data_IF_628522975102
#
_entry.id   IF_628522975102
#
_cell.length_a   1.000
_cell.length_b   1.000
_cell.length_c   1.000
_cell.angle_alpha   90.00
_cell.angle_beta   90.00
_cell.angle_gamma   90.00
#
_symmetry.space_group_name_H-M   'P 1'
#
loop_
_entity.id
_entity.type
_entity.pdbx_description
1 polymer ?
#
# COMPACT_ATOMS: atom_id res chain seq x y z
N UNK A 1 -0.71 7.01 -10.72
CA UNK A 1 -1.33 7.80 -9.71
C UNK A 1 -0.44 7.80 -7.96
N UNK A 2 0.11 9.09 -7.96
CA UNK A 2 1.22 9.00 -6.70
C UNK A 2 0.24 8.01 -5.14
N UNK A 3 1.01 7.49 -4.63
CA UNK A 3 0.73 6.81 -3.31
C UNK A 3 -0.04 7.37 -2.29
N UNK A 4 -0.29 9.02 -2.15
CA UNK A 4 -0.75 9.28 -1.34
C UNK A 4 -2.32 9.48 -1.93
N UNK A 5 -2.83 9.56 -3.64
CA UNK A 5 -4.52 9.61 -3.91
C UNK A 5 -4.39 8.07 -3.89
N UNK A 6 -4.10 7.06 -4.26
CA UNK A 6 -4.28 5.71 -4.01
C UNK A 6 -4.55 5.59 -2.66
N UNK A 7 -3.67 6.11 -1.48
CA UNK A 7 -4.22 6.15 -0.33
C UNK A 7 -5.64 6.83 0.32
N UNK A 8 -5.36 7.66 -0.45
CA UNK A 8 -6.93 8.58 0.09
C UNK A 8 -8.08 7.82 -1.41
N UNK A 9 -7.85 7.77 -1.94
CA UNK A 9 -9.37 6.78 -2.53
C UNK A 9 -9.70 5.21 -1.80
N UNK A 10 -8.32 4.83 -1.40
CA UNK A 10 -8.78 3.37 -0.86
C UNK A 10 -8.22 3.48 0.78
N UNK A 11 -9.22 3.77 1.77
CA UNK A 11 -9.10 4.32 2.78
C UNK A 11 -8.31 2.19 3.43
N UNK A 12 -9.22 1.69 2.76
CA UNK A 12 -8.93 0.32 3.18
C UNK A 12 -8.49 -0.95 1.71
N UNK A 13 -7.07 -1.58 2.03
CA UNK A 13 -7.28 -1.80 1.13
C UNK A 13 -6.17 -3.55 1.29
N UNK A 14 -6.41 -4.24 0.51
CA UNK A 14 -5.33 -5.43 0.29
C UNK A 14 -3.77 -5.02 -0.33
N UNK A 15 -2.64 -6.60 -0.19
CA UNK A 15 -1.83 -6.39 -0.89
C UNK A 15 -1.68 -6.53 -2.30
N UNK A 16 -2.84 -7.55 -2.58
CA UNK A 16 -3.34 -7.38 -4.12
C UNK A 16 -3.73 -6.07 -4.50
N UNK A 17 -4.66 -5.23 -4.14
CA UNK A 17 -4.95 -3.99 -4.34
C UNK A 17 -4.02 -2.98 -5.03
N UNK A 18 -3.06 -2.63 -4.11
CA UNK A 18 -1.74 -2.48 -3.92
C UNK A 18 -1.02 -2.39 -5.22
N UNK A 19 -0.45 -4.03 -5.17
CA UNK A 19 -0.10 -4.49 -6.63
C UNK A 19 -0.65 -4.36 -7.67
N UNK A 20 -2.19 -4.20 -8.05
CA UNK A 20 -2.59 -4.02 -9.12
C UNK A 20 -2.41 -2.07 -9.41
N UNK A 21 -2.80 -1.63 -7.92
CA UNK A 21 -2.39 -0.48 -8.39
C UNK A 21 -1.27 0.45 -8.47
N UNK A 22 0.14 -0.40 -8.08
CA UNK A 22 1.42 0.03 -8.40
C UNK A 22 1.67 -0.51 -10.15
N UNK A 23 1.11 -1.64 -10.22
CA UNK A 23 1.18 -2.66 -11.57
C UNK A 23 1.32 -1.58 -12.63
N UNK A 24 -0.05 -0.69 -12.52
CA UNK A 24 -0.23 0.55 -13.41
C UNK A 24 0.54 1.31 -13.63
N UNK A 25 1.78 2.02 -12.68
CA UNK A 25 2.79 2.92 -12.84
C UNK A 25 4.12 2.49 -12.69
N UNK A 26 4.28 1.14 -12.02
CA UNK A 26 5.84 0.79 -12.10
C UNK A 26 5.71 -0.95 -11.72
N UNK A 27 5.65 -1.54 -12.71
CA UNK A 27 5.90 -3.31 -12.96
C UNK A 27 7.41 -2.99 -11.26
N UNK A 28 6.55 -3.84 -10.32
CA UNK A 28 7.66 -3.86 -8.93
C UNK A 28 7.29 -5.49 -8.54
N UNK A 29 8.44 -6.02 -8.82
CA UNK A 29 8.26 -7.56 -8.11
C UNK A 29 7.78 -7.79 -6.63
N UNK A 30 7.17 -8.69 -6.72
CA UNK A 30 6.22 -8.91 -5.38
C UNK A 30 7.40 -8.91 -4.22
N UNK A 31 8.55 -9.22 -3.80
CA UNK A 31 9.48 -8.99 -2.83
C UNK A 31 9.60 -6.88 -2.59
N UNK A 32 9.43 -6.02 -3.49
CA UNK A 32 9.78 -5.03 -3.25
C UNK A 32 8.11 -4.50 -2.68
N UNK A 33 7.28 -4.87 -3.16
CA UNK A 33 5.69 -4.59 -2.71
C UNK A 33 5.88 -4.98 -1.06
N UNK A 34 6.26 -5.99 -0.44
CA UNK A 34 6.29 -5.92 0.65
C UNK A 34 7.35 -5.51 1.56
N UNK A 35 8.61 -4.81 1.03
CA UNK A 35 9.76 -4.13 1.53
C UNK A 35 8.83 -2.42 1.36
N UNK A 36 8.10 -2.10 0.51
CA UNK A 36 7.10 -0.64 0.61
C UNK A 36 6.01 -1.08 1.72
N UNK A 37 5.41 -1.93 1.31
CA UNK A 37 4.26 -1.96 3.19
C UNK A 37 4.97 -1.95 4.39
N UNK A 38 6.04 -2.68 4.35
CA UNK A 38 6.79 -2.60 5.27
C UNK A 38 7.39 -1.01 5.89
N UNK A 39 8.26 -0.53 4.85
CA UNK A 39 7.98 0.85 5.08
C UNK A 39 7.33 1.81 5.50
N UNK A 40 5.91 1.53 5.07
CA UNK A 40 4.74 2.89 4.86
C UNK A 40 4.12 2.62 6.00
N UNK A 41 4.27 1.23 6.82
CA UNK A 41 3.53 0.47 8.01
C UNK A 41 4.83 1.53 9.31
N UNK A 42 5.98 1.07 8.95
CA UNK A 42 7.61 1.88 10.18
C UNK A 42 6.92 3.52 9.66
N UNK A 43 6.87 4.01 8.54
CA UNK A 43 6.08 5.40 8.98
C UNK A 43 4.45 6.03 9.52
N UNK A 44 3.95 5.11 9.64
CA UNK A 44 2.88 5.30 10.04
C UNK A 44 1.89 5.92 9.63
N UNK A 45 2.32 5.64 8.13
CA UNK A 45 1.34 6.01 6.91
C UNK A 45 0.24 5.18 6.71
N UNK A 46 0.26 3.89 7.02
CA UNK A 46 -0.25 2.63 7.01
C UNK A 46 -0.74 1.47 7.99
N UNK A 47 -1.36 1.37 8.53
CA UNK A 47 -1.52 0.24 9.76
C UNK A 47 -2.01 -0.83 8.86
N UNK A 48 -1.65 -2.45 9.58
CA UNK A 48 -1.85 -3.38 9.17
C UNK A 48 -2.99 -3.73 9.93
N UNK A 49 -3.93 -4.12 9.67
CA UNK A 49 -5.25 -4.76 10.76
C UNK A 49 -4.51 -6.61 10.58
N UNK A 50 -4.35 -7.06 9.34
CA UNK A 50 -3.96 -8.61 9.31
C UNK A 50 -3.50 -8.83 8.71
N UNK A 51 -2.75 -9.97 8.05
CA UNK A 51 -1.99 -10.80 7.05
C UNK A 51 -2.68 -10.29 5.43
N UNK A 52 -2.16 -9.54 5.02
CA UNK A 52 -2.51 -9.50 3.48
C UNK A 52 -3.70 -8.14 3.29
N UNK A 53 -3.93 -7.55 4.72
CA UNK A 53 -5.07 -6.39 4.67
C UNK A 53 -4.49 -4.82 5.66
N UNK A 54 -4.44 -3.61 4.74
CA UNK A 54 -3.72 -2.64 5.05
C UNK A 54 -5.11 -1.40 5.14
N UNK A 55 -4.95 -0.38 6.08
CA UNK A 55 -5.31 0.65 6.11
C UNK A 55 -4.68 2.05 5.78
N UNK A 56 -5.15 2.93 5.44
CA UNK A 56 -4.29 3.55 4.90
C UNK A 56 -4.85 4.70 6.42
N UNK A 57 -3.57 5.75 6.89
CA UNK A 57 -4.00 6.91 7.92
C UNK A 57 -3.49 7.74 6.86
N UNK A 58 -4.42 8.98 6.80
CA UNK A 58 -4.81 10.04 6.41
C UNK A 58 -3.99 11.04 7.50
N UNK A 59 -3.23 12.04 6.71
CA UNK A 59 -3.29 13.32 7.77
C UNK A 59 -3.68 13.81 8.37
#
# INVERSE_FOLDING_TARGET
MKLKDFLSRHPVFTSKEFEAALTREQARNKRTLESLLAYYTKNGRILRVRRGLYVSVPP
#
